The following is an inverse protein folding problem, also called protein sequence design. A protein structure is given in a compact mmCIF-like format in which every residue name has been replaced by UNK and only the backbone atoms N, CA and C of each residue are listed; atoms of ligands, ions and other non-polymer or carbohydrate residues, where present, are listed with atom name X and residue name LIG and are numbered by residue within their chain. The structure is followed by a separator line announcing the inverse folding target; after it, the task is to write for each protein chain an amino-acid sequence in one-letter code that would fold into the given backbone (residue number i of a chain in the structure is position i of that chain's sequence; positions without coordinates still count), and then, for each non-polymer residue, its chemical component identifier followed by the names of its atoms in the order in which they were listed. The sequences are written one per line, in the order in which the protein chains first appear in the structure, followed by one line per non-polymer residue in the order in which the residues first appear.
data_IF_313650104261
#
_entry.id   IF_313650104261
#
_cell.length_a   1.000
_cell.length_b   1.000
_cell.length_c   1.000
_cell.angle_alpha   90.00
_cell.angle_beta   90.00
_cell.angle_gamma   90.00
#
_symmetry.space_group_name_H-M   'P 1'
#
loop_
_entity.id
_entity.type
_entity.pdbx_description
1 polymer ?
#
# COMPACT_ATOMS: atom_id res chain seq x y z
N UNK A 1 -8.23 10.91 -12.27
CA UNK A 1 -6.65 9.46 -12.59
C UNK A 1 -7.99 8.08 -12.82
N UNK A 2 -7.57 7.43 -13.37
CA UNK A 2 -7.86 6.45 -13.38
C UNK A 2 -7.06 5.16 -13.58
N UNK A 3 -7.20 3.86 -12.66
CA UNK A 3 -6.52 2.99 -12.32
C UNK A 3 -7.14 2.04 -12.73
N UNK A 4 -5.99 0.90 -13.40
CA UNK A 4 -6.44 -0.58 -13.96
C UNK A 4 -6.01 -1.65 -12.82
N UNK A 5 -6.90 -2.51 -12.22
CA UNK A 5 -6.42 -3.57 -11.36
C UNK A 5 -7.05 -4.62 -11.99
N UNK A 6 -6.49 -5.75 -12.19
CA UNK A 6 -6.32 -7.08 -12.65
C UNK A 6 -5.85 -7.76 -11.29
N UNK A 7 -7.08 -8.41 -11.26
CA UNK A 7 -6.90 -9.64 -10.33
C UNK A 7 -7.05 -11.04 -10.20
N UNK A 8 -6.27 -11.79 -10.12
CA UNK A 8 -5.94 -13.36 -10.77
C UNK A 8 -6.27 -13.79 -9.39
N UNK A 9 -8.01 -14.56 -9.75
CA UNK A 9 -8.46 -15.02 -8.43
C UNK A 9 -7.92 -16.73 -8.42
N UNK A 10 -7.47 -17.29 -7.00
CA UNK A 10 -7.01 -18.20 -6.24
C UNK A 10 -7.99 -18.72 -5.14
N UNK A 11 -7.84 -19.77 -4.35
CA UNK A 11 -9.02 -20.22 -3.70
C UNK A 11 -7.91 -19.68 -2.53
N UNK A 12 -7.06 -20.12 -2.65
CA UNK A 12 -6.10 -19.32 -0.71
C UNK A 12 -5.58 -17.71 -1.15
N UNK A 13 -5.44 -17.62 -2.06
CA UNK A 13 -4.43 -16.13 -2.28
C UNK A 13 -4.51 -15.88 -4.08
N UNK A 14 -4.56 -14.40 -3.97
CA UNK A 14 -4.84 -13.79 -5.39
C UNK A 14 -3.50 -13.00 -5.84
N UNK A 15 -3.09 -12.75 -6.91
CA UNK A 15 -2.34 -11.95 -7.33
C UNK A 15 -2.57 -10.76 -7.97
N UNK A 16 -2.17 -9.73 -7.66
CA UNK A 16 -2.97 -8.01 -8.15
C UNK A 16 -2.03 -7.27 -8.78
N UNK A 17 -2.34 -6.54 -9.98
CA UNK A 17 -1.70 -5.76 -10.95
C UNK A 17 -2.38 -4.75 -10.74
N UNK A 18 -1.42 -3.69 -10.55
CA UNK A 18 -2.09 -1.87 -10.47
C UNK A 18 -1.76 -1.32 -12.16
N UNK A 19 -1.91 -0.98 -12.70
CA UNK A 19 -1.62 -0.16 -13.83
C UNK A 19 -1.79 1.18 -14.19
N UNK A 20 -1.41 2.22 -14.75
CA UNK A 20 -2.41 3.31 -15.02
C UNK A 20 -2.69 3.88 -16.71
N UNK A 21 -3.45 4.25 -17.06
CA UNK A 21 -3.95 5.08 -18.21
C UNK A 21 -3.01 3.95 -19.60
N UNK A 22 -1.91 4.50 -19.58
CA UNK A 22 -0.29 4.03 -20.63
C UNK A 22 -0.17 2.63 -20.40
N UNK A 23 -1.01 1.63 -19.72
CA UNK A 23 -0.52 0.25 -19.03
C UNK A 23 0.81 0.56 -18.52
N UNK A 24 1.32 1.31 -17.90
CA UNK A 24 2.12 0.69 -17.12
C UNK A 24 2.08 0.78 -15.61
N UNK A 25 2.91 -0.62 -15.10
CA UNK A 25 2.33 -1.61 -13.82
C UNK A 25 3.08 -0.98 -12.84
N UNK A 26 2.20 0.24 -11.92
CA UNK A 26 2.67 0.90 -10.97
C UNK A 26 3.04 -0.05 -9.86
N UNK A 27 1.66 -1.38 -9.08
CA UNK A 27 2.59 -2.26 -7.95
C UNK A 27 1.96 -3.58 -8.79
N UNK A 28 1.90 -4.33 -7.91
CA UNK A 28 1.66 -5.57 -8.04
C UNK A 28 2.23 -6.43 -6.37
N UNK A 29 1.26 -7.67 -6.35
CA UNK A 29 1.59 -8.26 -5.20
C UNK A 29 0.57 -9.63 -5.13
N UNK A 30 1.09 -10.18 -3.99
CA UNK A 30 0.22 -11.60 -3.83
C UNK A 30 -0.86 -11.01 -2.69
N UNK A 31 -1.66 -11.05 -2.04
CA UNK A 31 -2.84 -11.26 -1.27
C UNK A 31 -3.58 -12.48 -0.89
N UNK A 32 -3.85 -12.36 0.80
CA UNK A 32 -4.64 -13.56 0.95
C UNK A 32 -6.21 -13.51 0.69
N UNK A 33 -7.05 -14.55 1.14
CA UNK A 33 -8.46 -14.71 0.70
C UNK A 33 -9.18 -13.99 1.94
N UNK A 34 -8.77 -12.81 2.96
CA UNK A 34 -8.99 -12.69 4.10
C UNK A 34 -8.81 -10.70 3.95
N UNK A 35 -9.37 -10.62 5.33
CA UNK A 35 -9.45 -8.83 5.52
C UNK A 35 -7.69 -8.11 5.62
N UNK A 36 -6.76 -9.13 6.16
CA UNK A 36 -5.58 -8.42 5.52
C UNK A 36 -5.15 -8.33 4.01
N UNK A 37 -5.43 -9.42 3.81
CA UNK A 37 -5.69 -9.58 1.64
C UNK A 37 -6.46 -8.28 1.28
N UNK A 38 -7.25 -8.20 1.35
CA UNK A 38 -8.19 -6.66 1.07
C UNK A 38 -7.72 -5.41 1.55
N UNK A 39 -7.03 -5.65 2.63
CA UNK A 39 -6.70 -4.26 2.88
C UNK A 39 -5.00 -4.07 2.28
N UNK A 40 -4.26 -5.13 1.96
CA UNK A 40 -3.22 -5.07 1.33
C UNK A 40 -3.57 -4.81 -0.62
N UNK A 41 -4.85 -5.25 -1.11
CA UNK A 41 -5.22 -4.77 -2.40
C UNK A 41 -5.35 -3.08 -2.32
N UNK A 42 -6.22 -2.57 -1.16
CA UNK A 42 -6.35 -1.33 -1.31
C UNK A 42 -4.82 -0.05 -1.01
N UNK A 43 -4.07 -1.17 -0.46
CA UNK A 43 -2.39 -0.33 0.21
C UNK A 43 -2.18 -0.28 -1.36
N UNK A 44 -1.71 -1.50 -2.29
CA UNK A 44 -1.15 -1.29 -3.75
C UNK A 44 -1.85 -0.59 -4.34
N UNK A 45 -3.32 -0.34 -4.67
CA UNK A 45 -3.93 1.07 -5.58
C UNK A 45 -3.95 2.74 -4.70
N UNK A 46 -3.87 2.40 -3.21
CA UNK A 46 -3.42 3.90 -2.79
C UNK A 46 -1.79 4.10 -3.18
N UNK A 47 -1.04 3.25 -3.07
CA UNK A 47 0.95 3.57 -3.16
C UNK A 47 0.80 3.43 -4.72
N UNK A 48 0.10 3.04 -5.87
CA UNK A 48 0.03 3.64 -7.00
C UNK A 48 -0.66 5.13 -7.51
N UNK A 49 -1.62 5.96 -6.45
CA UNK A 49 -2.14 7.06 -7.10
C UNK A 49 -0.91 8.25 -6.31
N UNK A 50 -0.65 9.33 -6.92
CA UNK A 50 0.24 10.54 -6.78
C UNK A 50 -0.44 10.97 -5.47
N UNK A 51 0.36 11.33 -4.59
CA UNK A 51 0.40 12.20 -3.18
C UNK A 51 -0.25 13.07 -3.22
N UNK A 52 -0.39 13.98 -4.48
CA UNK A 52 -0.82 14.81 -4.60
C UNK A 52 -2.20 15.32 -4.93
N UNK A 53 -3.14 14.41 -5.59
CA UNK A 53 -4.42 13.84 -5.83
C UNK A 53 -5.60 14.64 -4.75
N UNK A 54 -6.10 15.95 -5.33
CA UNK A 54 -7.35 16.54 -5.06
C UNK A 54 -8.48 15.57 -4.37
N UNK A 55 -8.89 14.64 -5.68
CA UNK A 55 -9.56 13.52 -5.50
C UNK A 55 -8.95 12.17 -5.64
N UNK A 56 -10.00 11.20 -4.92
CA UNK A 56 -9.43 9.70 -5.11
C UNK A 56 -9.69 9.28 -6.35
N UNK A 57 -8.55 8.35 -6.94
CA UNK A 57 -8.86 7.65 -8.48
C UNK A 57 -9.90 6.98 -8.69
N UNK A 58 -10.48 7.19 -9.63
CA UNK A 58 -11.36 5.88 -10.16
C UNK A 58 -10.35 4.89 -10.85
N UNK A 59 -10.73 3.32 -9.69
CA UNK A 59 -10.55 2.41 -10.03
C UNK A 59 -11.42 1.46 -10.34
N UNK A 60 -10.86 0.91 -11.55
CA UNK A 60 -11.70 0.42 -12.74
C UNK A 60 -10.84 -1.30 -11.93
N UNK A 61 -12.32 -2.27 -11.57
CA UNK A 61 -10.96 -4.03 -11.19
C UNK A 61 -10.99 -4.85 -12.89
N UNK A 62 -10.66 -5.78 -12.95
CA UNK A 62 -10.80 -6.87 -13.84
C UNK A 62 -10.86 -8.30 -13.06
N UNK A 63 -11.80 -9.19 -12.76
CA UNK A 63 -11.48 -10.39 -12.11
C UNK A 63 -12.19 -11.71 -13.35
N UNK A 64 -11.87 -12.68 -13.42
CA UNK A 64 -12.84 -13.77 -13.65
C UNK A 64 -14.15 -14.32 -13.23
N UNK A 65 -13.94 -13.59 -11.96
CA UNK A 65 -14.92 -14.48 -11.37
C UNK A 65 -16.36 -13.10 -10.97
N UNK A 66 -18.07 -13.27 -10.78
CA UNK A 66 -18.35 -12.06 -10.52
C UNK A 66 -19.31 -12.43 -9.28
N UNK A 67 -18.93 -13.41 -8.42
CA UNK A 67 -19.21 -13.92 -7.15
C UNK A 67 -18.05 -13.80 -6.30
N UNK A 68 -18.31 -14.51 -5.17
CA UNK A 68 -17.53 -14.44 -3.71
C UNK A 68 -17.41 -13.13 -2.46
N UNK A 69 -16.85 -13.11 -1.82
CA UNK A 69 -16.49 -12.25 -0.80
C UNK A 69 -15.41 -11.42 -0.89
N UNK A 70 -14.47 -11.62 -1.98
CA UNK A 70 -13.33 -10.33 -2.68
C UNK A 70 -14.22 -9.56 -3.06
N UNK A 71 -15.05 -10.35 -4.77
CA UNK A 71 -15.80 -9.51 -5.39
C UNK A 71 -16.55 -8.45 -4.82
N UNK A 72 -17.28 -8.83 -3.90
CA UNK A 72 -18.27 -8.31 -3.09
C UNK A 72 -17.65 -7.02 -2.39
N UNK A 73 -16.74 -7.28 -0.92
CA UNK A 73 -16.13 -6.61 -0.70
C UNK A 73 -15.72 -5.25 -1.81
N UNK A 74 -14.73 -5.53 -2.95
CA UNK A 74 -14.11 -4.41 -3.70
C UNK A 74 -15.73 -3.71 -4.37
N UNK A 75 -16.38 -4.17 -4.94
CA UNK A 75 -17.90 -3.43 -5.45
C UNK A 75 -18.36 -2.58 -4.37
N UNK A 76 -18.37 -3.31 -2.79
CA UNK A 76 -18.96 -2.27 -1.90
C UNK A 76 -17.80 -0.77 -1.03
N UNK A 77 -16.53 -1.32 -1.55
CA UNK A 77 -15.87 0.04 -1.58
C UNK A 77 -15.89 1.01 -2.71
N UNK A 78 -16.61 0.32 -4.07
CA UNK A 78 -16.93 1.33 -4.83
C UNK A 78 -16.35 1.34 -6.22
N UNK A 79 -15.43 0.10 -5.89
CA UNK A 79 -14.55 -0.15 -7.11
C UNK A 79 -15.61 -0.21 -8.73
N UNK A 80 -15.30 0.19 -9.28
CA UNK A 80 -15.99 -0.17 -10.85
C UNK A 80 -15.47 -1.98 -11.09
N UNK A 81 -15.95 -3.31 -10.40
CA UNK A 81 -16.05 -4.75 -10.77
C UNK A 81 -16.04 -4.89 -12.06
N UNK A 82 -15.22 -5.41 -13.08
CA UNK A 82 -15.95 -6.31 -14.10
C UNK A 82 -15.68 -7.66 -14.32
N UNK A 83 -16.44 -8.25 -14.53
CA UNK A 83 -16.29 -10.06 -14.71
C UNK A 83 -15.64 -9.98 -16.25
N UNK A 84 -14.56 -10.38 -15.99
CA UNK A 84 -14.09 -10.76 -17.49
C UNK A 84 -14.30 -12.81 -17.89
N UNK A 85 -14.65 -12.73 -19.18
CA UNK A 85 -14.50 -14.11 -19.47
C UNK A 85 -13.57 -14.77 -19.28
N UNK A 86 -13.46 -16.21 -18.81
CA UNK A 86 -11.39 -16.37 -18.67
C UNK A 86 -11.75 -17.19 -20.04
N UNK A 87 -12.34 -17.52 -20.92
CA UNK A 87 -11.99 -17.74 -22.50
C UNK A 87 -11.72 -16.38 -23.53
N UNK A 88 -11.80 -15.19 -22.83
CA UNK A 88 -11.57 -14.50 -23.05
C UNK A 88 -9.79 -13.85 -22.77
N UNK A 89 -9.87 -14.10 -21.25
CA UNK A 89 -8.37 -14.14 -21.08
C UNK A 89 -6.97 -15.17 -21.63
N UNK A 90 -7.79 -16.21 -22.27
CA UNK A 90 -7.01 -17.07 -22.83
C UNK A 90 -6.20 -16.41 -24.28
N UNK A 91 -7.33 -16.05 -24.74
CA UNK A 91 -7.18 -15.93 -26.17
C UNK A 91 -6.17 -14.08 -26.41
N UNK A 92 -6.90 -13.20 -24.97
CA UNK A 92 -5.76 -11.91 -24.90
C UNK A 92 -4.89 -12.30 -25.39
N UNK A 93 -4.16 -13.50 -23.59
CA UNK A 93 -2.85 -13.99 -23.80
C UNK A 93 -1.90 -14.15 -25.12
N UNK A 94 -2.61 -14.94 -25.48
CA UNK A 94 -1.87 -15.96 -26.86
C UNK A 94 -1.68 -14.27 -27.91
N UNK A 95 -2.83 -13.19 -27.77
CA UNK A 95 -2.66 -11.99 -28.74
C UNK A 95 -1.09 -11.41 -28.56
N UNK A 96 -0.90 -11.00 -27.07
CA UNK A 96 -0.01 -10.05 -26.12
C UNK A 96 0.99 -11.28 -25.68
N UNK A 97 1.33 -12.50 -25.97
CA UNK A 97 2.47 -13.24 -25.65
C UNK A 97 2.96 -14.28 -26.89
N UNK A 98 3.97 -13.97 -27.14
CA UNK A 98 4.91 -14.63 -28.49
C UNK A 98 5.51 -16.54 -27.96
N UNK A 99 5.39 -16.33 -26.25
CA UNK A 99 5.66 -17.58 -25.32
C UNK A 99 4.57 -17.91 -24.84
N UNK A 100 4.14 -19.38 -25.04
CA UNK A 100 3.18 -19.93 -24.40
C UNK A 100 3.15 -20.02 -23.09
N UNK A 101 4.30 -19.58 -22.07
CA UNK A 101 4.48 -20.06 -21.11
C UNK A 101 3.11 -19.54 -19.70
N UNK A 102 3.05 -20.19 -19.14
CA UNK A 102 1.67 -19.78 -18.17
C UNK A 102 2.57 -19.29 -16.18
N UNK A 103 2.11 -18.38 -15.97
CA UNK A 103 2.84 -17.82 -14.82
C UNK A 103 1.88 -16.99 -14.30
N UNK A 104 1.74 -17.26 -12.82
CA UNK A 104 0.11 -16.69 -12.35
C UNK A 104 0.33 -15.14 -12.01
N UNK A 105 1.75 -14.61 -11.99
CA UNK A 105 1.97 -13.02 -12.09
C UNK A 105 1.67 -12.20 -13.61
N UNK A 106 1.38 -12.81 -14.44
CA UNK A 106 1.10 -12.50 -15.93
C UNK A 106 -0.43 -12.76 -15.87
N UNK A 107 -1.41 -12.83 -15.23
CA UNK A 107 -2.35 -13.49 -15.45
C UNK A 107 -3.41 -12.03 -14.92
N UNK A 108 -2.63 -11.92 -13.84
CA UNK A 108 -3.18 -10.61 -13.27
C UNK A 108 -3.31 -9.38 -13.93
N UNK A 109 -1.74 -9.22 -14.48
CA UNK A 109 -1.32 -8.37 -15.12
C UNK A 109 -2.03 -7.95 -16.89
N UNK A 110 -3.05 -9.12 -17.45
CA UNK A 110 -3.40 -9.48 -18.52
C UNK A 110 -5.00 -8.70 -18.03
N UNK A 111 -5.33 -9.32 -16.95
CA UNK A 111 -6.58 -8.79 -16.50
C UNK A 111 -6.76 -7.29 -16.13
N UNK A 112 -5.92 -6.53 -15.91
CA UNK A 112 -5.56 -4.84 -15.08
C UNK A 112 -5.66 -4.33 -17.40
N UNK A 113 -5.06 -5.20 -17.89
CA UNK A 113 -4.92 -4.31 -19.48
C UNK A 113 -5.89 -4.56 -20.14
N UNK A 114 -6.95 -5.74 -20.12
CA UNK A 114 -8.13 -5.80 -20.79
C UNK A 114 -9.15 -5.21 -20.20
N UNK A 115 -9.33 -4.54 -18.85
CA UNK A 115 -10.20 -3.92 -18.37
C UNK A 115 -9.77 -2.31 -18.68
N UNK A 116 -8.19 -1.80 -18.55
CA UNK A 116 -8.02 -1.08 -19.61
C UNK A 116 -8.34 -0.68 -20.98
N UNK A 117 -8.44 -1.47 -21.62
CA UNK A 117 -8.41 -1.08 -23.18
C UNK A 117 -9.73 -1.35 -23.60
N UNK A 118 -10.66 -2.31 -22.81
CA UNK A 118 -11.90 -3.23 -23.61
C UNK A 118 -12.91 -2.57 -22.29
N UNK A 119 -13.14 -2.41 -21.53
CA UNK A 119 -13.85 -1.97 -19.88
C UNK A 119 -15.58 -2.05 -20.97
N UNK A 120 -15.43 -1.75 -21.69
CA UNK A 120 -16.82 -1.20 -22.38
C UNK A 120 -17.43 -2.80 -22.69
N UNK A 121 -16.72 -3.73 -22.83
CA UNK A 121 -16.69 -5.16 -23.19
C UNK A 121 -17.12 -6.28 -22.25
N UNK A 122 -16.75 -5.37 -21.67
CA UNK A 122 -16.36 -6.47 -19.83
C UNK A 122 -17.90 -5.90 -18.57
N UNK A 123 -18.90 -7.18 -18.56
CA UNK A 123 -20.20 -6.94 -17.71
C UNK A 123 -19.44 -6.43 -16.27
N UNK A 124 -20.17 -5.30 -15.95
CA UNK A 124 -20.08 -4.73 -14.18
C UNK A 124 -21.20 -5.64 -13.52
N UNK A 125 -20.03 -5.79 -12.11
CA UNK A 125 -21.01 -6.58 -11.29
C UNK A 125 -21.33 -5.90 -10.61
N UNK A 126 -22.82 -6.06 -10.09
CA UNK A 126 -24.01 -5.29 -9.57
C UNK A 126 -24.03 -5.44 -8.13
N UNK A 127 -24.09 -4.55 -7.10
CA UNK A 127 -24.49 -5.00 -5.84
C UNK A 127 -25.26 -3.99 -4.90
N UNK A 128 -26.78 -4.61 -4.98
CA UNK A 128 -27.99 -3.74 -4.19
C UNK A 128 -28.54 -4.53 -3.39
N UNK A 129 -28.44 -4.50 -1.77
CA UNK A 129 -29.02 -5.10 -1.18
C UNK A 129 -28.84 -4.10 0.00
N UNK A 130 -28.99 -3.83 1.27
CA UNK A 130 -29.18 -2.90 2.12
C UNK A 130 -27.63 -3.66 2.94
N UNK A 131 -27.52 -4.71 3.06
CA UNK A 131 -26.65 -5.31 3.58
C UNK A 131 -25.31 -5.07 2.49
N UNK A 132 -25.44 -5.13 1.25
CA UNK A 132 -24.29 -4.38 0.42
C UNK A 132 -24.14 -2.88 0.53
N UNK A 133 -24.97 -1.85 0.93
CA UNK A 133 -24.81 -0.94 1.21
C UNK A 133 -24.48 -0.71 2.59
N UNK A 134 -24.53 -1.06 3.33
CA UNK A 134 -23.87 -1.41 5.25
C UNK A 134 -22.00 -1.96 5.09
N UNK A 135 -22.14 -2.81 4.02
CA UNK A 135 -20.69 -3.04 4.14
C UNK A 135 -19.73 -2.15 2.81
N UNK A 136 -20.63 -1.15 2.22
CA UNK A 136 -19.83 -0.30 1.63
C UNK A 136 -19.50 0.61 2.66
N UNK A 137 -20.42 1.40 3.59
CA UNK A 137 -19.50 2.03 4.25
C UNK A 137 -18.79 1.93 4.71
N UNK A 138 -18.43 0.31 5.73
CA UNK A 138 -17.29 0.10 6.22
C UNK A 138 -16.13 -0.36 5.30
N UNK A 139 -16.30 -0.86 4.22
CA UNK A 139 -15.13 -0.93 3.22
C UNK A 139 -14.70 0.50 3.26
N UNK A 140 -14.94 1.53 2.60
CA UNK A 140 -14.89 3.00 2.09
C UNK A 140 -14.37 3.49 3.66
N UNK A 141 -14.77 3.09 4.87
CA UNK A 141 -13.85 3.74 6.22
C UNK A 141 -12.93 3.39 6.16
N UNK A 142 -12.30 1.88 6.05
CA UNK A 142 -11.14 0.80 5.97
C UNK A 142 -10.34 1.24 4.96
N UNK A 143 -10.91 1.51 3.41
CA UNK A 143 -9.60 2.20 2.31
C UNK A 143 -9.62 3.78 2.51
N UNK A 144 -10.34 4.39 2.98
CA UNK A 144 -9.96 5.53 3.61
C UNK A 144 -8.77 5.88 4.58
N UNK A 145 -9.01 4.89 5.62
CA UNK A 145 -7.60 4.50 6.50
C UNK A 145 -6.53 4.35 6.29
N UNK A 146 -7.02 3.03 5.07
CA UNK A 146 -5.40 2.71 4.77
C UNK A 146 -4.65 3.61 4.09
N UNK A 147 -5.59 4.55 3.04
CA UNK A 147 -4.89 6.11 1.93
C UNK A 147 -4.50 6.56 2.53
N UNK A 148 -4.95 7.30 3.81
CA UNK A 148 -4.34 8.06 4.86
C UNK A 148 -3.37 7.68 5.56
N UNK A 149 -3.75 6.53 5.73
CA UNK A 149 -1.71 5.79 6.57
C UNK A 149 -0.63 6.09 5.29
N UNK A 150 -0.95 5.76 4.08
CA UNK A 150 -0.49 5.72 3.22
C UNK A 150 0.12 6.86 2.86
N UNK A 151 -0.56 8.03 3.08
CA UNK A 151 -0.24 9.48 2.45
C UNK A 151 0.49 9.89 3.76
N UNK A 152 0.06 9.81 4.85
CA UNK A 152 1.52 10.53 6.05
C UNK A 152 2.58 9.54 6.23
N UNK A 153 2.81 8.45 6.16
CA UNK A 153 4.22 7.62 5.96
C UNK A 153 4.85 8.21 4.59
N UNK A 154 4.24 8.79 3.34
CA UNK A 154 4.94 9.55 2.07
C UNK A 154 5.44 10.98 2.83
N UNK A 155 4.38 11.47 3.41
CA UNK A 155 4.76 12.70 3.79
C UNK A 155 5.78 12.51 4.94
N UNK A 156 6.22 12.08 5.77
CA UNK A 156 7.06 11.79 7.16
C UNK A 156 8.24 11.43 5.93
N UNK A 157 8.12 10.32 5.17
CA UNK A 157 9.41 10.17 4.30
C UNK A 157 9.75 11.00 3.46
N UNK A 158 9.19 12.03 2.61
CA UNK A 158 9.50 13.18 2.46
C UNK A 158 10.24 14.15 3.07
N UNK A 159 9.99 14.57 4.32
CA UNK A 159 10.52 15.59 5.61
C UNK A 159 11.99 14.86 5.26
N UNK A 160 12.01 13.58 5.92
CA UNK A 160 12.74 12.48 6.43
C UNK A 160 13.89 12.38 5.69
N UNK A 161 14.03 12.49 4.14
CA UNK A 161 14.85 12.53 3.33
C UNK A 161 15.45 13.94 3.37
N UNK A 162 14.61 15.14 3.40
CA UNK A 162 15.25 16.49 3.26
C UNK A 162 16.33 16.92 4.82
N UNK A 163 16.46 16.15 5.68
CA UNK A 163 16.75 16.47 6.99
C UNK A 163 17.24 15.48 8.08
N UNK A 164 16.63 14.13 8.15
CA UNK A 164 17.04 12.79 8.98
C UNK A 164 17.44 11.51 7.88
N UNK A 165 17.79 11.41 6.70
CA UNK A 165 17.99 10.33 6.23
C UNK A 165 18.48 8.97 7.05
N UNK A 166 19.23 9.04 7.94
CA UNK A 166 19.35 8.21 8.78
C UNK A 166 18.48 7.19 9.29
N UNK A 167 17.17 8.28 9.58
CA UNK A 167 15.74 7.34 9.98
C UNK A 167 15.20 6.07 8.75
N UNK A 168 15.93 7.03 7.62
CA UNK A 168 15.15 6.37 6.87
C UNK A 168 16.38 4.73 6.41
N UNK A 169 17.26 4.81 6.85
CA UNK A 169 17.68 3.83 6.91
C UNK A 169 17.99 2.84 8.14
N UNK A 170 17.01 3.79 9.42
CA UNK A 170 16.71 2.82 10.45
C UNK A 170 15.36 1.94 9.93
N UNK A 171 14.62 2.46 9.24
CA UNK A 171 13.37 1.84 9.03
C UNK A 171 12.69 2.01 7.72
N UNK A 172 12.32 0.05 6.96
CA UNK A 172 12.47 -0.07 5.53
C UNK A 172 11.04 0.84 5.58
N UNK A 173 10.39 0.48 6.31
CA UNK A 173 8.82 0.42 6.40
C UNK A 173 8.22 1.69 7.86
N UNK A 174 7.45 3.02 7.08
CA UNK A 174 7.64 4.14 8.24
C UNK A 174 6.14 4.18 8.88
N UNK A 175 4.92 3.23 8.20
CA UNK A 175 4.00 2.51 9.08
C UNK A 175 4.10 1.70 10.11
N UNK A 176 5.09 0.95 10.39
CA UNK A 176 5.33 0.07 11.14
C UNK A 176 5.68 0.63 12.43
N UNK A 177 5.12 -0.17 13.69
CA UNK A 177 5.03 0.60 15.06
C UNK A 177 6.30 0.63 15.51
N UNK A 178 7.29 -0.12 15.00
CA UNK A 178 9.04 0.40 15.28
C UNK A 178 9.17 2.12 14.95
N UNK A 179 9.21 2.04 13.68
CA UNK A 179 9.50 3.51 13.31
C UNK A 179 8.50 4.46 14.16
N UNK A 180 7.10 4.78 13.76
CA UNK A 180 6.24 5.26 14.64
C UNK A 180 6.98 5.47 16.37
N UNK A 181 6.49 4.63 16.80
CA UNK A 181 7.31 4.33 18.36
C UNK A 181 8.28 5.04 18.35
N UNK A 182 9.40 5.14 18.01
CA UNK A 182 11.06 5.53 17.96
C UNK A 182 11.32 7.02 17.38
N UNK A 183 10.60 7.37 16.19
CA UNK A 183 10.32 8.77 16.12
C UNK A 183 9.41 9.91 16.48
N UNK A 184 8.37 8.93 17.48
CA UNK A 184 7.88 9.85 18.20
C UNK A 184 8.56 10.39 19.69
N UNK A 185 9.78 9.76 19.82
CA UNK A 185 10.94 10.11 20.58
C UNK A 185 11.90 10.75 20.23
N UNK A 186 12.18 10.32 19.06
CA UNK A 186 13.71 11.61 18.45
C UNK A 186 12.84 11.64 16.93
N UNK A 187 12.22 12.78 16.71
CA UNK A 187 11.89 13.35 15.72
C UNK A 187 12.92 13.97 15.00
N UNK A 188 13.93 14.45 15.35
CA UNK A 188 15.11 15.03 14.98
C UNK A 188 17.14 13.96 15.24
N UNK A 189 17.68 13.95 13.87
CA UNK A 189 18.91 13.41 14.01
C UNK A 189 19.45 13.75 15.29
N UNK A 190 19.75 15.02 16.56
CA UNK A 190 20.26 15.15 17.30
C UNK A 190 19.70 13.75 18.56
N UNK A 191 18.35 14.14 18.50
CA UNK A 191 17.53 13.36 19.88
C UNK A 191 17.56 11.57 19.30
N UNK A 192 17.95 11.51 18.10
CA UNK A 192 18.38 9.96 17.39
C UNK A 192 19.96 9.66 17.84
N UNK A 193 20.14 10.45 17.69
CA UNK A 193 22.31 10.27 18.41
C UNK A 193 22.19 9.52 19.33
N UNK A 194 21.28 11.03 20.37
CA UNK A 194 21.93 10.83 21.66
C UNK A 194 21.04 9.36 22.08
N UNK A 195 19.81 8.97 22.01
CA UNK A 195 19.47 7.59 21.83
C UNK A 195 20.15 6.39 22.55
N UNK A 196 19.64 6.51 23.74
CA UNK A 196 20.23 4.65 23.78
C UNK A 196 19.74 3.55 23.41
N UNK A 197 20.40 2.32 23.23
CA UNK A 197 19.71 1.26 23.05
C UNK A 197 18.29 0.95 24.10
N UNK A 198 18.39 0.96 25.22
CA UNK A 198 17.24 0.64 26.33
C UNK A 198 16.42 1.60 25.97
N UNK A 199 16.32 2.89 25.65
CA UNK A 199 15.34 3.93 25.44
C UNK A 199 14.87 3.08 24.08
N UNK A 200 15.07 3.21 23.06
CA UNK A 200 14.72 2.36 21.57
C UNK A 200 14.21 1.30 21.99
N UNK A 201 14.82 0.16 22.65
CA UNK A 201 13.94 -1.22 22.88
C UNK A 201 12.79 -0.85 24.23
N UNK A 202 13.02 0.45 24.79
CA UNK A 202 11.52 0.58 25.56
C UNK A 202 10.20 1.31 24.81
N UNK A 203 10.36 2.11 23.37
CA UNK A 203 9.97 2.71 22.81
C UNK A 203 9.25 1.14 21.93
N UNK A 204 9.68 0.55 21.57
CA UNK A 204 9.82 -1.16 20.47
C UNK A 204 8.47 -1.85 21.15
N UNK A 205 8.75 -1.86 22.79
CA UNK A 205 8.00 -2.60 23.77
C UNK A 205 6.50 -2.05 23.51
N UNK A 206 6.74 -0.80 23.77
CA UNK A 206 5.35 0.09 23.73
C UNK A 206 4.78 0.02 21.89
N UNK A 207 5.65 -0.39 21.15
CA UNK A 207 4.77 -0.12 19.94
C UNK A 207 4.49 -1.57 19.62
N UNK A 208 4.39 -2.43 20.78
CA UNK A 208 4.00 -3.93 20.66
C UNK A 208 4.72 -5.08 20.18
N UNK A 209 6.20 -4.64 20.07
CA UNK A 209 7.55 -5.73 19.84
C UNK A 209 7.46 -6.35 21.12
N UNK A 210 7.17 -8.09 20.65
CA UNK A 210 7.55 -8.70 21.48
C UNK A 210 8.94 -9.39 21.22
N UNK A 211 9.05 -9.45 19.71
CA UNK A 211 10.72 -10.72 19.30
C UNK A 211 11.55 -10.09 19.37
N UNK A 212 12.63 -10.35 19.61
CA UNK A 212 13.97 -9.82 19.26
C UNK A 212 14.30 -8.23 19.27
N UNK A 213 13.79 -7.60 20.28
CA UNK A 213 13.55 -6.31 20.94
C UNK A 213 15.06 -5.54 20.70
N UNK A 214 15.85 -6.63 21.86
CA UNK A 214 17.12 -5.74 21.80
C UNK A 214 18.00 -6.01 20.37
N UNK A 215 17.82 -6.82 20.08
CA UNK A 215 18.63 -7.00 18.71
C UNK A 215 18.00 -6.14 17.58
N UNK A 216 16.88 -5.75 17.87
CA UNK A 216 16.35 -4.84 16.56
C UNK A 216 16.91 -3.24 17.15
N UNK A 217 16.40 -2.84 18.23
CA UNK A 217 17.08 -2.25 19.08
C UNK A 217 18.44 -1.44 19.19
N UNK A 218 19.45 -2.35 19.09
CA UNK A 218 20.70 -2.09 18.74
C UNK A 218 20.86 -1.76 17.25
N UNK A 219 20.31 -2.21 16.11
CA UNK A 219 20.45 -2.64 14.60
C UNK A 219 19.83 -0.88 14.57
N UNK A 220 18.32 -0.44 14.85
CA UNK A 220 18.03 1.25 15.20
C UNK A 220 18.98 2.00 15.68
N UNK A 221 19.81 1.62 16.46
CA UNK A 221 20.76 2.65 16.98
C UNK A 221 21.84 2.78 16.76
N UNK A 222 22.43 1.56 15.57
CA UNK A 222 23.51 1.95 14.56
C UNK A 222 23.12 2.71 13.87
N UNK A 223 22.08 2.47 12.47
CA UNK A 223 21.62 3.38 11.82
C UNK A 223 20.83 5.01 11.99
N UNK A 224 20.26 4.90 13.27
CA UNK A 224 20.29 5.90 13.58
C UNK A 224 21.67 7.50 14.20
N UNK A 225 22.89 6.35 13.97
CA UNK A 225 24.27 6.86 14.45
C UNK A 225 24.94 7.52 13.36
N UNK A 226 24.66 6.71 12.10
CA UNK A 226 25.26 7.16 10.75
C UNK A 226 25.33 8.75 10.69
N UNK A 227 26.09 8.81 9.61
CA UNK A 227 26.73 10.45 9.53
C UNK A 227 26.10 10.68 8.18
N UNK A 228 25.29 11.47 8.05
CA UNK A 228 24.53 12.42 7.15
C UNK A 228 24.54 13.52 6.76
N UNK A 229 24.59 14.58 5.89
CA UNK A 229 24.56 15.72 5.61
C UNK A 229 23.34 16.39 6.48
N UNK A 230 23.74 17.32 7.08
CA UNK A 230 22.96 17.66 8.04
C UNK A 230 21.86 19.42 7.68
N UNK A 231 21.03 19.38 8.35
CA UNK A 231 19.99 21.06 8.20
C UNK A 231 20.67 21.59 9.76
N UNK A 232 20.80 23.05 9.13
CA UNK A 232 20.61 23.44 10.04
C UNK A 232 19.68 24.12 11.39
N UNK A 233 20.25 24.15 12.71
CA UNK A 233 19.44 23.46 13.59
C UNK A 233 17.83 23.94 13.79
N UNK A 234 17.66 25.13 13.33
CA UNK A 234 16.29 25.94 13.42
C UNK A 234 15.39 24.98 12.70
N UNK A 235 16.15 24.78 11.24
CA UNK A 235 15.51 24.08 10.11
C UNK A 235 14.96 22.50 10.57
N UNK A 236 16.18 21.76 11.09
CA UNK A 236 15.85 20.28 11.30
C UNK A 236 15.14 20.66 13.00
N UNK A 237 14.36 21.45 13.62
CA UNK A 237 13.63 21.19 14.67
C UNK A 237 12.34 21.51 14.16
N UNK A 238 12.23 22.33 13.17
CA UNK A 238 10.87 22.93 12.41
C UNK A 238 10.40 21.15 11.70
N UNK A 239 11.53 20.97 10.99
CA UNK A 239 10.70 19.56 10.47
C UNK A 239 10.56 18.60 11.26
N UNK A 240 11.29 18.23 12.70
CA UNK A 240 11.46 17.47 13.76
C UNK A 240 9.39 17.45 14.41
N UNK A 241 9.13 18.70 14.06
CA UNK A 241 7.74 19.19 15.01
C UNK A 241 6.59 18.66 14.09
N UNK A 242 7.26 18.79 12.69
CA UNK A 242 6.28 18.36 11.63
C UNK A 242 6.26 16.62 11.59
N UNK A 243 7.59 15.92 11.95
CA UNK A 243 7.62 14.37 11.51
C UNK A 243 6.73 14.25 12.89
N UNK A 244 7.17 14.68 14.65
CA UNK A 244 6.36 14.15 15.97
C UNK A 244 5.02 14.94 15.42
N UNK A 245 4.80 15.44 14.75
CA UNK A 245 2.88 15.15 14.60
C UNK A 245 2.16 14.57 13.71
N UNK A 246 2.85 13.99 12.75
CA UNK A 246 3.03 13.18 11.49
C UNK A 246 2.80 11.42 12.49
N UNK A 247 3.76 11.56 14.11
CA UNK A 247 3.75 10.22 14.24
C UNK A 247 2.97 9.92 15.52
N UNK A 248 2.10 11.36 15.85
CA UNK A 248 1.15 10.47 16.44
C UNK A 248 -0.45 10.11 15.85
#
# INVERSE_FOLDING_TARGET
MHLFVGVDWAEDHHDVCVMDAEGRVLSKGRVTNDLAGIAKIHDLIGGAAPAELDEDPEVIVGIETDRGLLVRALVAVGYRVLAVNPLGVDRYRDRVRVSGAKSDPGDARVLADMVRTDAHQHRPVAADSDLAEAIKLVARSHQSAIWSRRRLANQVRSALREFYPAALDAFDELTHSDAVSVLAIAPTPELGKSLSQSKIAAALRRGGRRLNVDKRAAAIQAALRTEHLTQPPLVADAYGSIVASLAK
#
